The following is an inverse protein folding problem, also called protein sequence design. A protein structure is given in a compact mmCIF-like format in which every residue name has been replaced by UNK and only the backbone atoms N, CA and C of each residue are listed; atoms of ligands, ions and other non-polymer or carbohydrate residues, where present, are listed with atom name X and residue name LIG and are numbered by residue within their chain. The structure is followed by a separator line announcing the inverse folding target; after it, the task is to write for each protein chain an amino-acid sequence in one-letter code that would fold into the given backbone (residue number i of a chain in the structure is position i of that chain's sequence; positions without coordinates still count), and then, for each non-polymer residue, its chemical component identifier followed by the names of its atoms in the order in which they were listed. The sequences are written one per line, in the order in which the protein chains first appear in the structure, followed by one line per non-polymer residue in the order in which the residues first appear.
data_IF_749136356329
#
_entry.id   IF_749136356329
#
_cell.length_a   1.000
_cell.length_b   1.000
_cell.length_c   1.000
_cell.angle_alpha   90.00
_cell.angle_beta   90.00
_cell.angle_gamma   90.00
#
_symmetry.space_group_name_H-M   'P 1'
#
loop_
_entity.id
_entity.type
_entity.pdbx_description
1 polymer ?
#
# COMPACT_ATOMS: atom_id res chain seq x y z
N UNK A 1 -22.07 -21.57 -1.04
CA UNK A 1 -21.42 -20.54 -2.00
C UNK A 1 -21.09 -20.21 -3.03
N UNK A 2 -21.05 -18.66 -3.57
CA UNK A 2 -20.70 -18.99 -4.97
C UNK A 2 -20.22 -19.33 -5.41
N UNK A 3 -19.82 -19.75 -6.73
CA UNK A 3 -18.88 -20.75 -7.36
C UNK A 3 -18.55 -20.09 -8.82
N UNK A 4 -19.11 -19.10 -8.91
CA UNK A 4 -19.12 -18.27 -10.52
C UNK A 4 -17.15 -17.05 -9.83
N UNK A 5 -17.18 -16.57 -11.04
CA UNK A 5 -15.78 -15.65 -11.11
C UNK A 5 -16.44 -14.21 -10.90
N UNK A 6 -15.54 -13.80 -9.82
CA UNK A 6 -15.97 -12.29 -9.54
C UNK A 6 -15.18 -11.65 -10.45
N UNK A 7 -15.32 -10.22 -10.76
CA UNK A 7 -14.58 -9.34 -11.14
C UNK A 7 -14.34 -8.36 -9.66
N UNK A 8 -13.10 -8.02 -9.48
CA UNK A 8 -11.89 -7.51 -8.38
C UNK A 8 -11.67 -5.67 -9.30
N UNK A 9 -12.47 -5.10 -9.12
CA UNK A 9 -11.42 -3.37 -9.81
C UNK A 9 -10.12 -3.22 -8.83
N UNK A 10 -9.24 -3.27 -9.32
CA UNK A 10 -8.14 -3.43 -8.64
C UNK A 10 -7.22 -2.20 -9.47
N UNK A 11 -6.31 -1.24 -8.32
CA UNK A 11 -4.96 -0.49 -9.07
C UNK A 11 -3.40 -1.10 -8.16
N UNK A 12 -2.79 -1.74 -9.03
CA UNK A 12 -1.66 -2.24 -9.00
C UNK A 12 -0.50 -1.77 -8.72
N UNK A 13 -0.61 -0.08 -9.45
CA UNK A 13 0.69 0.76 -8.90
C UNK A 13 0.49 1.77 -8.89
N UNK A 14 0.59 2.04 -7.40
CA UNK A 14 0.21 3.41 -6.38
C UNK A 14 1.46 3.70 -5.58
N UNK A 15 1.41 5.39 -5.67
CA UNK A 15 3.05 5.67 -5.02
C UNK A 15 1.86 6.79 -3.98
N UNK A 16 2.83 6.99 -2.79
CA UNK A 16 2.48 7.12 -1.42
C UNK A 16 3.52 8.56 -1.56
N UNK A 17 3.25 9.54 -0.41
CA UNK A 17 3.91 10.57 -0.20
C UNK A 17 5.52 10.55 -0.08
N UNK A 18 5.83 9.46 0.06
CA UNK A 18 6.99 8.65 0.21
C UNK A 18 8.42 8.90 -1.25
N UNK A 19 7.33 8.73 -2.27
CA UNK A 19 8.03 9.02 -3.59
C UNK A 19 8.35 10.22 -4.00
N UNK A 20 9.52 10.26 -4.41
CA UNK A 20 10.13 11.54 -4.39
C UNK A 20 9.56 11.97 -5.74
N UNK A 21 8.99 12.49 -6.65
CA UNK A 21 7.98 13.24 -7.20
C UNK A 21 6.54 14.04 -6.31
N UNK A 22 6.26 13.11 -5.59
CA UNK A 22 4.52 13.53 -4.82
C UNK A 22 4.54 14.86 -4.63
N UNK A 23 3.74 14.89 -4.77
CA UNK A 23 3.10 16.58 -5.09
C UNK A 23 1.78 16.96 -3.95
N UNK A 24 2.32 17.54 -2.76
CA UNK A 24 1.35 17.88 -2.09
C UNK A 24 2.24 17.72 -0.46
N UNK A 25 1.14 17.45 0.75
CA UNK A 25 1.74 17.60 1.68
C UNK A 25 2.44 16.25 2.00
N UNK A 26 3.31 16.01 2.54
CA UNK A 26 4.53 15.25 3.36
C UNK A 26 4.30 14.65 4.56
N UNK A 27 3.20 13.58 4.79
CA UNK A 27 3.40 12.89 6.43
C UNK A 27 4.15 12.35 7.15
N UNK A 28 5.29 13.35 8.30
CA UNK A 28 6.50 13.48 8.62
C UNK A 28 6.13 12.13 9.93
N UNK A 29 5.22 12.59 10.66
CA UNK A 29 4.82 11.76 12.15
C UNK A 29 4.47 10.57 11.73
N UNK A 30 4.21 9.85 12.47
CA UNK A 30 3.31 8.49 12.91
C UNK A 30 2.23 8.72 13.06
N UNK A 31 1.36 9.89 13.16
CA UNK A 31 0.12 10.36 13.52
C UNK A 31 -0.15 10.88 11.92
N UNK A 32 0.64 11.84 11.09
CA UNK A 32 0.09 12.19 9.39
C UNK A 32 0.12 11.27 8.58
N UNK A 33 0.95 9.77 8.99
CA UNK A 33 1.14 8.78 8.22
C UNK A 33 -0.30 8.34 8.31
N UNK A 34 -0.84 7.80 9.74
CA UNK A 34 -2.07 7.11 9.96
C UNK A 34 -2.67 7.84 9.11
N UNK A 35 -2.84 9.49 9.59
CA UNK A 35 -4.43 10.24 8.93
C UNK A 35 -4.08 9.76 7.26
N UNK A 36 -2.96 10.22 6.78
CA UNK A 36 -2.78 10.18 5.47
C UNK A 36 -3.51 8.80 4.78
N UNK A 37 -3.16 7.39 5.53
CA UNK A 37 -3.47 6.07 5.38
C UNK A 37 -5.31 6.05 5.29
N UNK A 38 -5.49 6.65 6.57
CA UNK A 38 -7.28 7.10 6.21
C UNK A 38 -7.76 7.24 5.57
N UNK A 39 -7.34 8.93 4.92
CA UNK A 39 -8.12 9.27 3.64
C UNK A 39 -7.70 8.62 2.50
N UNK A 40 -6.49 7.67 2.40
CA UNK A 40 -6.46 6.90 1.39
C UNK A 40 -7.19 5.86 0.72
N UNK A 41 -7.51 4.98 2.29
CA UNK A 41 -8.63 4.02 2.49
C UNK A 41 -10.16 4.78 1.64
N UNK A 42 -10.59 5.90 2.37
CA UNK A 42 -11.75 6.77 1.99
C UNK A 42 -11.42 7.02 0.33
N UNK A 43 -10.22 7.28 -0.31
CA UNK A 43 -10.55 7.80 -1.48
C UNK A 43 -10.44 6.94 -2.21
N UNK A 44 -9.77 5.46 -2.31
CA UNK A 44 -9.82 4.10 -2.82
C UNK A 44 -11.49 3.57 -2.57
N UNK A 45 -12.01 3.58 -1.77
CA UNK A 45 -13.57 3.53 -1.49
C UNK A 45 -14.22 4.27 -2.52
N UNK A 46 -14.22 5.68 -2.85
CA UNK A 46 -14.95 6.68 -3.89
C UNK A 46 -14.71 6.26 -5.19
N UNK A 47 -13.22 5.79 -5.30
CA UNK A 47 -13.16 5.26 -6.79
C UNK A 47 -13.73 3.74 -6.77
N UNK A 48 -14.78 2.88 -6.07
CA UNK A 48 -14.99 1.70 -5.66
C UNK A 48 -13.70 0.36 -6.41
N UNK A 49 -12.32 0.58 -5.41
CA UNK A 49 -11.32 -0.16 -5.55
C UNK A 49 -11.43 -1.30 -5.07
N UNK A 50 -11.82 -2.68 -5.28
CA UNK A 50 -11.61 -3.85 -4.24
C UNK A 50 -10.32 -4.21 -3.99
N UNK A 51 -8.79 -4.06 -4.47
CA UNK A 51 -7.51 -4.04 -3.86
C UNK A 51 -6.86 -3.35 -4.59
N UNK A 52 -5.58 -2.79 -3.77
CA UNK A 52 -4.18 -1.80 -4.42
C UNK A 52 -3.16 -2.38 -3.87
N UNK A 53 -2.11 -2.35 -4.71
CA UNK A 53 -0.72 -2.50 -4.69
C UNK A 53 -0.03 -1.29 -4.17
N UNK A 54 0.75 -0.83 -3.06
CA UNK A 54 1.38 0.02 -2.55
C UNK A 54 3.28 -0.30 -3.32
N UNK A 55 3.35 0.67 -4.25
CA UNK A 55 4.49 0.20 -4.90
C UNK A 55 5.51 1.70 -5.00
N UNK A 56 5.94 1.63 -3.85
CA UNK A 56 6.60 2.99 -4.00
C UNK A 56 8.01 2.93 -4.69
N UNK A 57 9.01 3.93 -5.37
CA UNK A 57 10.22 3.82 -5.97
C UNK A 57 11.09 3.04 -4.84
N UNK A 58 11.17 1.84 -4.96
CA UNK A 58 12.41 0.62 -3.81
C UNK A 58 12.01 1.04 -2.66
N UNK A 59 10.67 1.12 -2.17
CA UNK A 59 10.27 1.71 -0.62
C UNK A 59 8.78 0.77 -0.04
N UNK A 60 8.79 0.37 0.67
CA UNK A 60 8.13 0.13 1.68
C UNK A 60 7.35 0.93 3.05
N UNK A 61 7.74 1.69 3.00
CA UNK A 61 7.35 2.30 4.28
C UNK A 61 6.43 2.40 4.79
N UNK A 62 5.09 2.92 3.97
CA UNK A 62 3.61 3.32 4.18
C UNK A 62 2.67 2.14 4.04
N UNK A 63 3.14 1.28 3.78
CA UNK A 63 2.41 -0.64 3.68
C UNK A 63 2.05 -0.76 4.90
N UNK A 64 2.05 -0.30 5.89
CA UNK A 64 1.91 -1.15 7.24
C UNK A 64 0.75 -0.28 7.76
N UNK A 65 0.82 1.18 7.95
CA UNK A 65 -0.10 2.10 8.21
C UNK A 65 -1.18 1.66 7.35
N UNK A 66 -1.36 2.02 5.89
CA UNK A 66 -2.26 1.63 4.95
C UNK A 66 -3.15 0.31 5.46
N UNK A 67 -2.21 -0.61 5.25
CA UNK A 67 -2.86 -2.18 6.12
C UNK A 67 -3.69 -1.78 7.31
N UNK A 68 -3.33 -0.85 8.41
CA UNK A 68 -3.88 -0.94 9.07
C UNK A 68 -4.95 0.10 9.24
N UNK A 69 -5.08 1.15 8.26
CA UNK A 69 -6.25 2.04 7.96
C UNK A 69 -7.38 0.65 7.44
N UNK A 70 -6.76 0.25 6.48
CA UNK A 70 -7.66 -0.91 5.76
C UNK A 70 -8.50 -1.72 6.62
N UNK A 71 -7.73 -2.25 7.69
CA UNK A 71 -8.36 -3.07 8.77
C UNK A 71 -8.82 -2.72 9.82
N UNK A 72 -8.79 -1.56 9.82
CA UNK A 72 -9.52 -0.77 11.10
C UNK A 72 -10.70 0.32 10.62
N UNK A 73 -11.31 -0.01 9.10
CA UNK A 73 -12.15 0.33 8.39
C UNK A 73 -13.30 0.41 9.61
N UNK A 74 -13.95 1.27 8.93
CA UNK A 74 -15.39 1.16 9.94
C UNK A 74 -16.55 1.17 9.13
N UNK A 75 -17.74 0.95 8.98
CA UNK A 75 -18.92 0.84 8.01
C UNK A 75 -19.99 2.17 8.48
N UNK A 76 -21.16 2.61 7.55
CA UNK A 76 -21.53 3.40 8.52
C UNK A 76 -22.16 3.95 9.50
N UNK A 77 -22.35 2.41 10.28
CA UNK A 77 -23.07 2.33 11.31
C UNK A 77 -21.91 2.43 12.42
N UNK A 78 -20.83 2.56 11.97
CA UNK A 78 -19.46 2.57 13.00
C UNK A 78 -19.04 1.05 13.09
N UNK A 79 -19.04 0.00 12.90
CA UNK A 79 -19.22 -1.24 12.95
C UNK A 79 -17.85 -1.49 12.08
N UNK A 80 -16.70 -2.86 12.37
CA UNK A 80 -15.36 -3.15 11.48
C UNK A 80 -16.18 -3.46 10.50
N UNK A 81 -15.64 -3.46 9.33
CA UNK A 81 -15.77 -4.08 8.18
C UNK A 81 -15.65 -6.07 8.25
N UNK A 82 -16.74 -6.67 7.59
CA UNK A 82 -15.94 -7.86 7.82
C UNK A 82 -14.77 -7.78 6.38
N UNK A 83 -13.90 -8.79 6.51
CA UNK A 83 -12.98 -9.25 5.71
C UNK A 83 -12.82 -9.28 4.35
N UNK A 84 -13.74 -9.83 4.07
CA UNK A 84 -14.32 -10.12 2.53
C UNK A 84 -14.59 -9.13 2.18
N UNK A 85 -14.74 -7.50 2.76
CA UNK A 85 -15.41 -6.26 2.38
C UNK A 85 -14.46 -5.29 2.55
N UNK A 86 -13.30 -5.70 3.03
CA UNK A 86 -12.23 -4.78 3.09
C UNK A 86 -11.36 -4.44 1.70
N UNK A 87 -10.56 -3.64 1.59
CA UNK A 87 -9.72 -2.83 0.55
C UNK A 87 -8.72 -4.52 0.98
N UNK A 88 -8.54 -5.27 -0.49
CA UNK A 88 -7.29 -6.28 -0.13
C UNK A 88 -5.56 -5.02 -0.43
N UNK A 89 -4.75 -4.65 0.56
CA UNK A 89 -3.86 -4.16 -0.07
C UNK A 89 -2.73 -5.34 -0.07
N UNK A 90 -1.96 -5.23 -1.26
CA UNK A 90 -0.92 -5.67 -1.69
C UNK A 90 0.41 -5.05 -1.56
N UNK A 91 1.72 -5.98 -0.90
CA UNK A 91 2.82 -4.88 -0.38
C UNK A 91 3.77 -5.31 -1.84
N UNK A 92 4.14 -3.96 -2.25
CA UNK A 92 5.11 -4.11 -3.52
C UNK A 92 6.23 -2.94 -3.22
N UNK A 93 6.91 -2.80 -4.58
CA UNK A 93 7.81 -1.86 -5.21
C UNK A 93 7.52 -1.68 -6.67
N UNK A 94 7.96 -0.60 -6.85
CA UNK A 94 8.44 0.11 -8.18
C UNK A 94 10.03 -0.29 -8.72
N UNK A 95 10.76 -1.06 -8.89
CA UNK A 95 12.01 -1.34 -9.37
C UNK A 95 12.53 -0.76 -10.79
N UNK A 96 13.98 0.16 -10.35
CA UNK A 96 14.56 0.46 -11.48
C UNK A 96 15.22 0.15 -11.94
N UNK A 97 15.43 -1.08 -13.23
CA UNK A 97 16.25 -1.85 -13.81
C UNK A 97 17.96 -0.97 -13.96
N UNK A 98 18.45 -1.99 -14.44
CA UNK A 98 20.24 -1.57 -15.01
C UNK A 98 20.02 -1.02 -16.50
N UNK A 99 18.36 -1.09 -16.90
CA UNK A 99 18.17 -0.44 -18.17
C UNK A 99 17.28 0.56 -18.12
N UNK A 100 16.45 0.91 -19.12
CA UNK A 100 15.70 2.56 -18.64
C UNK A 100 14.46 1.59 -18.81
N UNK A 101 14.29 0.92 -17.90
CA UNK A 101 12.43 0.43 -17.82
C UNK A 101 12.34 -0.24 -16.16
N UNK A 102 11.28 0.01 -15.55
CA UNK A 102 10.65 -0.06 -14.29
C UNK A 102 9.88 -1.46 -14.56
N UNK A 103 10.18 -2.40 -13.71
CA UNK A 103 8.92 -3.38 -12.99
C UNK A 103 8.84 -3.21 -11.72
N UNK A 104 7.23 -3.96 -12.00
CA UNK A 104 6.41 -3.65 -10.27
C UNK A 104 6.62 -5.10 -9.91
N UNK A 105 7.41 -5.29 -8.51
CA UNK A 105 7.35 -6.26 -7.71
C UNK A 105 5.95 -5.69 -6.84
N UNK A 106 5.32 -7.79 -6.92
CA UNK A 106 3.93 -7.54 -5.98
C UNK A 106 4.11 -8.51 -5.13
N UNK A 107 4.09 -9.02 -3.93
CA UNK A 107 3.87 -10.17 -3.02
C UNK A 107 2.35 -10.22 -2.58
N UNK A 108 2.29 -11.42 -2.09
CA UNK A 108 1.12 -12.00 -1.70
C UNK A 108 0.31 -10.89 -0.81
N UNK A 109 -0.58 -10.85 -1.02
CA UNK A 109 -1.20 -9.78 0.12
C UNK A 109 -1.15 -10.10 1.64
N UNK A 110 -0.97 -11.25 1.90
CA UNK A 110 -0.64 -11.65 3.37
C UNK A 110 1.21 -11.90 3.76
N UNK A 111 1.89 -11.20 2.54
CA UNK A 111 3.42 -11.80 3.54
C UNK A 111 3.50 -9.92 4.73
N UNK A 112 4.54 -10.86 5.42
CA UNK A 112 4.01 -10.06 6.27
C UNK A 112 5.56 -9.32 6.23
N UNK A 113 4.81 -7.85 7.09
CA UNK A 113 5.33 -6.55 7.17
C UNK A 113 6.89 -6.88 7.96
N UNK A 114 7.00 -7.43 9.14
CA UNK A 114 8.52 -7.85 9.71
C UNK A 114 9.50 -8.46 8.44
N UNK A 115 9.25 -9.02 7.05
CA UNK A 115 10.07 -9.49 5.92
C UNK A 115 10.41 -8.42 5.01
N UNK A 116 10.03 -7.61 5.18
CA UNK A 116 10.31 -6.29 4.19
C UNK A 116 11.61 -6.03 4.09
N UNK A 117 12.08 -5.52 5.41
CA UNK A 117 13.83 -5.47 5.18
C UNK A 117 14.38 -6.88 4.78
N UNK A 118 14.02 -7.45 4.84
CA UNK A 118 14.82 -9.02 4.05
C UNK A 118 14.77 -9.50 2.57
N UNK A 119 13.69 -8.28 2.45
CA UNK A 119 12.77 -8.75 0.95
C UNK A 119 14.04 -7.56 0.17
N UNK A 120 13.39 -6.53 0.95
CA UNK A 120 14.83 -4.92 0.10
C UNK A 120 16.19 -5.66 0.60
N UNK A 121 16.50 -6.33 1.41
CA UNK A 121 17.99 -6.42 1.57
C UNK A 121 18.57 -7.39 0.24
N UNK A 122 17.11 -8.70 0.23
CA UNK A 122 17.65 -9.58 -0.93
C UNK A 122 17.80 -8.92 -2.65
N UNK A 123 17.25 -7.83 -2.88
CA UNK A 123 17.42 -7.18 -3.96
C UNK A 123 18.40 -6.33 -3.82
N UNK A 124 19.46 -6.54 -2.87
CA UNK A 124 20.58 -5.39 -2.56
C UNK A 124 19.92 -3.84 -3.12
N UNK A 125 18.53 -3.51 -2.13
CA UNK A 125 18.35 -2.25 -2.52
C UNK A 125 18.31 -1.30 -0.91
N UNK A 126 19.13 -0.38 -0.90
CA UNK A 126 19.02 0.14 0.44
C UNK A 126 18.06 1.54 0.49
N UNK A 127 17.06 0.86 1.69
CA UNK A 127 15.76 1.46 2.03
C UNK A 127 16.16 3.53 2.44
N UNK A 128 15.47 4.13 1.83
CA UNK A 128 15.64 5.43 2.14
C UNK A 128 15.28 5.50 3.85
N UNK A 129 15.74 6.22 4.36
CA UNK A 129 15.76 7.14 5.87
C UNK A 129 13.69 6.82 6.23
N UNK A 130 13.91 5.68 7.12
CA UNK A 130 12.07 6.19 8.03
C UNK A 130 12.03 7.22 8.40
N UNK A 131 13.12 8.59 8.75
CA UNK A 131 12.56 9.83 9.01
C UNK A 131 12.17 10.72 7.91
N UNK A 132 13.12 10.39 6.27
CA UNK A 132 12.33 10.90 5.16
C UNK A 132 10.96 11.23 4.77
N UNK A 133 10.87 12.08 5.00
CA UNK A 133 9.57 12.60 4.17
C UNK A 133 9.10 11.47 2.91
#
# INVERSE_FOLDING_TARGET
MDKGTHFYRCDFQVHTPRDRQWHGERPISEEDRRSYAVDFIAACRAKRLDAVAITDHHDMAFIPYIREAATNELNAEGNPLPEEQRIQIFPGMELTLGIPCQALLIFGADFPDDMFGLATTSLTITPANASEP
#
